data_IF_217323538805
#
_entry.id   IF_217323538805
#
_cell.length_a   1.000
_cell.length_b   1.000
_cell.length_c   1.000
_cell.angle_alpha   90.00
_cell.angle_beta   90.00
_cell.angle_gamma   90.00
#
_symmetry.space_group_name_H-M   'P 1'
#
loop_
_entity.id
_entity.type
_entity.pdbx_description
1 polymer ?
#
# COMPACT_ATOMS: atom_id res chain seq x y z
N UNK A 1 13.53 15.99 7.27
CA UNK A 1 13.04 16.55 8.09
C UNK A 1 13.81 18.00 8.92
N UNK A 2 13.80 18.55 10.26
CA UNK A 2 14.38 19.24 10.83
C UNK A 2 15.96 18.71 11.40
N UNK A 3 17.13 19.08 11.86
CA UNK A 3 17.90 18.37 12.48
C UNK A 3 17.52 17.95 13.85
N UNK A 4 17.42 17.57 15.12
CA UNK A 4 17.09 17.52 16.05
C UNK A 4 16.03 17.07 16.56
N UNK A 5 15.38 16.31 15.71
CA UNK A 5 13.93 16.05 15.80
C UNK A 5 13.62 14.79 16.27
N UNK A 6 14.65 13.99 17.04
CA UNK A 6 14.63 12.75 16.69
C UNK A 6 13.59 12.43 17.91
N UNK A 7 13.92 13.18 19.44
CA UNK A 7 12.61 12.99 20.45
C UNK A 7 10.98 13.22 19.72
N UNK A 8 10.87 13.80 18.82
CA UNK A 8 9.48 14.09 18.06
C UNK A 8 9.55 12.76 16.95
N UNK A 9 10.25 12.64 16.22
CA UNK A 9 9.89 11.11 15.58
C UNK A 9 9.66 9.57 16.77
N UNK A 10 10.21 9.94 17.47
CA UNK A 10 9.89 8.60 18.34
C UNK A 10 9.10 8.87 19.52
N UNK A 11 8.47 10.16 19.97
CA UNK A 11 7.45 10.75 20.62
C UNK A 11 6.00 9.94 18.96
N UNK A 12 6.23 10.36 17.66
CA UNK A 12 5.28 10.27 16.71
C UNK A 12 4.79 8.56 16.88
N UNK A 13 5.94 7.68 16.69
CA UNK A 13 6.45 6.45 16.42
C UNK A 13 5.46 5.68 17.91
N UNK A 14 5.67 6.35 19.24
CA UNK A 14 4.40 5.59 20.38
C UNK A 14 2.74 5.99 20.35
N UNK A 15 2.69 6.91 19.06
CA UNK A 15 1.18 7.37 19.30
C UNK A 15 0.79 7.04 17.97
N UNK A 16 -0.10 6.37 17.66
CA UNK A 16 -0.89 7.03 16.64
C UNK A 16 -2.60 7.29 16.90
N UNK A 17 -3.38 7.76 16.31
CA UNK A 17 -4.50 8.27 16.21
C UNK A 17 -5.44 7.21 15.97
N UNK A 18 -5.17 5.99 15.80
CA UNK A 18 -6.36 5.14 14.36
C UNK A 18 -6.02 3.76 15.26
N UNK A 19 -4.43 3.63 14.75
CA UNK A 19 -4.10 2.54 15.81
C UNK A 19 -3.58 2.23 17.03
N UNK A 20 -3.52 3.59 18.07
CA UNK A 20 -3.54 3.56 19.28
C UNK A 20 -1.84 3.88 19.59
N UNK A 21 -1.74 3.37 20.85
CA UNK A 21 -0.46 3.41 21.55
C UNK A 21 0.68 2.59 20.93
N UNK A 22 1.60 2.42 20.81
CA UNK A 22 2.73 1.33 20.10
C UNK A 22 2.60 0.61 21.01
N UNK A 23 2.26 -1.16 20.68
CA UNK A 23 2.85 -1.91 21.31
C UNK A 23 4.39 -2.64 21.91
N UNK A 24 4.69 -1.79 23.04
CA UNK A 24 6.21 -1.92 23.67
C UNK A 24 6.81 -0.92 23.95
N UNK A 25 7.83 -0.92 23.95
CA UNK A 25 9.38 0.21 24.65
C UNK A 25 9.67 1.06 23.10
N UNK A 26 9.65 1.66 23.55
CA UNK A 26 10.58 3.23 22.74
C UNK A 26 11.65 4.12 23.67
N UNK A 27 12.95 3.86 23.22
CA UNK A 27 13.92 4.35 23.94
C UNK A 27 14.72 5.41 23.33
N UNK A 28 14.77 6.65 23.54
CA UNK A 28 15.69 7.65 22.70
C UNK A 28 17.25 7.76 23.00
N UNK A 29 18.69 7.25 22.14
CA UNK A 29 19.65 7.45 22.48
C UNK A 29 20.12 8.81 21.39
N UNK A 30 20.31 10.05 22.22
CA UNK A 30 20.59 10.99 21.14
C UNK A 30 22.04 11.23 21.43
N UNK A 31 22.72 10.68 21.54
CA UNK A 31 24.34 10.50 21.19
C UNK A 31 24.54 9.84 20.17
N UNK A 32 23.93 8.62 20.07
CA UNK A 32 23.89 7.42 18.93
C UNK A 32 23.15 8.34 17.73
N UNK A 33 22.30 9.37 17.35
CA UNK A 33 21.03 9.77 16.99
C UNK A 33 20.33 8.72 16.13
N UNK A 34 19.68 7.75 17.40
CA UNK A 34 18.96 6.56 17.29
C UNK A 34 17.68 6.66 18.31
N UNK A 35 16.82 5.78 17.91
CA UNK A 35 15.94 4.65 18.99
C UNK A 35 16.06 3.65 18.68
N UNK A 36 15.56 2.92 20.48
CA UNK A 36 15.70 1.13 20.42
C UNK A 36 13.93 0.81 20.29
N UNK A 37 13.53 0.74 19.25
CA UNK A 37 12.31 0.09 19.11
C UNK A 37 11.98 -1.70 19.40
N UNK A 38 11.73 -1.84 20.70
CA UNK A 38 11.80 -3.54 21.04
C UNK A 38 12.73 -4.14 20.92
N UNK A 39 13.97 -3.60 21.15
CA UNK A 39 15.32 -4.10 21.40
C UNK A 39 16.06 -3.83 20.02
N UNK A 40 15.25 -3.61 19.12
CA UNK A 40 15.50 -2.79 17.41
C UNK A 40 16.58 -1.34 17.61
N UNK A 41 17.51 -1.05 17.38
CA UNK A 41 18.22 0.02 17.13
C UNK A 41 17.90 0.09 15.68
N UNK A 42 17.10 1.49 15.61
CA UNK A 42 17.08 2.13 14.37
C UNK A 42 17.77 3.96 14.37
N UNK A 43 18.88 3.73 13.48
CA UNK A 43 19.93 5.06 13.35
C UNK A 43 18.69 6.19 12.34
N UNK A 44 18.85 7.36 12.50
CA UNK A 44 18.55 8.40 12.08
C UNK A 44 19.48 9.19 11.36
N UNK A 45 19.16 9.11 9.99
CA UNK A 45 20.32 10.17 9.52
C UNK A 45 19.19 10.94 8.45
N UNK A 46 19.98 11.96 8.21
CA UNK A 46 19.88 13.45 8.34
C UNK A 46 20.28 13.64 6.94
N UNK A 47 19.79 14.21 5.56
CA UNK A 47 20.54 14.13 4.51
C UNK A 47 19.18 15.33 3.94
N UNK A 48 20.08 16.16 2.45
CA UNK A 48 19.43 16.94 1.94
C UNK A 48 18.39 15.97 0.90
N UNK A 49 19.55 15.49 0.14
CA UNK A 49 19.19 14.46 -1.12
C UNK A 49 19.67 12.72 -0.81
N UNK A 50 18.84 11.93 -1.31
CA UNK A 50 18.95 10.63 -1.38
C UNK A 50 20.69 10.05 -1.33
N UNK A 51 21.26 10.97 -2.97
CA UNK A 51 22.89 10.47 -2.83
C UNK A 51 23.56 10.64 -1.95
N UNK A 52 23.35 11.65 -1.73
CA UNK A 52 24.47 12.13 0.03
C UNK A 52 24.42 11.40 0.78
N UNK A 53 23.74 10.24 0.65
CA UNK A 53 23.70 9.16 1.75
C UNK A 53 24.82 7.94 1.94
N UNK A 54 26.21 8.17 2.43
CA UNK A 54 27.00 7.04 2.89
C UNK A 54 26.38 5.55 3.55
N UNK A 55 25.33 5.16 3.40
CA UNK A 55 25.07 3.77 4.14
C UNK A 55 26.28 2.64 4.74
N UNK A 56 27.21 2.47 3.90
CA UNK A 56 28.20 1.67 3.89
C UNK A 56 29.11 2.46 5.66
N UNK A 57 29.03 3.71 6.11
CA UNK A 57 29.43 3.80 6.98
C UNK A 57 28.51 3.20 8.31
N UNK A 58 27.39 2.79 8.37
CA UNK A 58 26.46 2.01 9.30
C UNK A 58 26.50 0.65 9.01
N UNK A 59 27.79 -0.17 7.82
CA UNK A 59 27.96 -1.68 8.03
C UNK A 59 27.11 -1.75 6.86
N UNK A 60 26.13 -0.99 6.23
CA UNK A 60 25.32 -1.32 5.02
C UNK A 60 25.89 -1.39 3.08
N UNK A 61 26.18 -2.89 2.93
CA UNK A 61 26.91 -2.84 1.49
C UNK A 61 25.88 -3.47 0.38
N UNK A 62 25.07 -3.60 0.32
CA UNK A 62 23.83 -3.96 -0.32
C UNK A 62 22.47 -3.78 0.12
N UNK A 63 22.30 -2.82 0.70
CA UNK A 63 20.96 -2.71 1.42
C UNK A 63 19.85 -2.15 -0.14
N UNK A 64 18.30 -2.25 0.58
CA UNK A 64 17.04 -2.26 0.18
C UNK A 64 16.66 -0.87 0.70
N UNK A 65 16.66 0.34 0.23
CA UNK A 65 15.86 1.27 0.55
C UNK A 65 14.31 1.25 0.43
N UNK A 66 13.63 1.28 0.86
CA UNK A 66 11.93 1.59 0.92
C UNK A 66 11.61 2.98 0.72
N UNK A 67 11.43 3.37 -0.28
CA UNK A 67 10.65 5.12 -0.48
C UNK A 67 9.21 4.19 -0.45
N UNK A 68 8.84 5.65 1.05
CA UNK A 68 7.54 6.00 1.27
C UNK A 68 7.61 7.32 1.21
N UNK A 69 8.28 8.14 0.80
CA UNK A 69 8.07 9.20 0.93
C UNK A 69 6.94 10.61 0.15
N UNK A 70 6.46 9.63 -0.70
CA UNK A 70 5.62 10.27 -1.96
C UNK A 70 6.37 11.08 -2.69
N UNK A 71 7.57 11.34 -2.75
CA UNK A 71 8.24 12.36 -3.46
C UNK A 71 8.38 12.30 -5.53
N UNK A 72 9.12 11.03 -5.22
CA UNK A 72 9.27 10.14 -6.16
C UNK A 72 8.65 9.15 -6.69
N UNK A 73 8.01 8.85 -8.03
CA UNK A 73 7.45 7.53 -8.53
C UNK A 73 7.78 7.40 -10.03
N UNK A 74 8.74 7.52 -10.41
CA UNK A 74 9.47 7.28 -11.71
C UNK A 74 10.45 6.81 -11.57
N UNK A 75 11.18 5.93 -12.14
CA UNK A 75 12.87 5.28 -12.09
C UNK A 75 13.75 6.45 -12.17
N UNK A 76 13.40 7.40 -12.96
CA UNK A 76 14.80 8.41 -12.58
C UNK A 76 14.95 9.15 -11.40
N UNK A 77 13.57 9.61 -10.66
CA UNK A 77 13.47 9.86 -9.45
C UNK A 77 14.11 9.03 -8.32
N UNK A 78 13.65 8.04 -8.33
CA UNK A 78 13.79 6.77 -7.39
C UNK A 78 15.24 6.19 -7.25
N UNK A 79 15.88 6.14 -9.01
CA UNK A 79 17.24 6.01 -9.08
C UNK A 79 18.41 6.51 -8.00
N UNK A 80 18.13 8.01 -7.77
CA UNK A 80 18.67 8.84 -6.94
C UNK A 80 19.33 8.21 -5.62
N UNK A 81 18.41 6.88 -5.34
CA UNK A 81 18.76 6.12 -4.21
C UNK A 81 19.93 5.27 -4.66
N UNK A 82 20.02 5.01 -5.80
CA UNK A 82 20.59 3.99 -6.34
C UNK A 82 22.39 4.48 -6.15
N UNK A 83 22.20 5.59 -6.47
CA UNK A 83 23.39 6.25 -5.90
C UNK A 83 24.18 6.21 -5.11
N UNK A 84 23.46 6.02 -3.71
CA UNK A 84 23.98 6.17 -2.27
C UNK A 84 24.73 5.07 -2.24
N UNK A 85 26.02 5.22 -1.53
CA UNK A 85 26.84 4.11 -1.46
C UNK A 85 26.19 3.03 -0.23
N UNK A 86 26.12 1.59 -0.98
CA UNK A 86 25.32 0.51 -0.34
C UNK A 86 24.14 0.27 -0.42
N UNK A 87 23.67 0.86 -1.08
CA UNK A 87 22.31 0.64 -1.79
C UNK A 87 22.26 -0.02 -3.09
N UNK A 88 21.61 -0.83 -3.47
CA UNK A 88 21.18 -2.15 -3.78
C UNK A 88 20.04 -2.59 -4.69
N UNK A 89 18.78 -2.39 -4.05
CA UNK A 89 17.00 -1.96 -3.96
C UNK A 89 17.00 -0.95 -4.01
N UNK A 90 15.69 -0.32 -4.69
CA UNK A 90 14.56 0.50 -4.03
C UNK A 90 13.32 0.46 -4.29
N UNK A 91 12.49 -0.30 -3.06
CA UNK A 91 11.01 -0.40 -3.09
C UNK A 91 10.21 0.83 -3.03
N UNK A 92 9.63 1.06 -3.60
CA UNK A 92 8.75 2.15 -3.55
C UNK A 92 7.28 1.60 -3.11
N UNK A 93 6.82 2.38 -2.17
CA UNK A 93 5.29 2.12 -1.37
C UNK A 93 3.90 2.53 -1.89
N UNK A 94 4.26 3.08 -3.09
CA UNK A 94 3.52 3.88 -3.63
C UNK A 94 3.21 2.84 -5.36
N UNK A 95 2.43 3.16 -6.29
CA UNK A 95 1.70 3.19 -7.66
C UNK A 95 3.70 3.80 -8.28
N UNK A 96 3.79 3.13 -8.53
CA UNK A 96 5.39 2.85 -9.95
C UNK A 96 4.87 3.94 -11.27
N UNK A 97 5.13 4.83 -11.47
CA UNK A 97 4.74 5.31 -12.85
C UNK A 97 5.91 4.50 -14.10
N UNK A 98 5.76 4.67 -15.24
CA UNK A 98 6.44 3.82 -16.52
C UNK A 98 6.04 2.49 -16.54
N UNK A 99 7.41 2.04 -16.75
CA UNK A 99 7.99 0.95 -16.66
C UNK A 99 8.20 -0.03 -15.23
N UNK A 100 8.02 0.53 -14.30
CA UNK A 100 8.17 0.32 -12.89
C UNK A 100 6.95 -0.96 -12.12
N UNK A 101 8.27 -2.18 -12.52
CA UNK A 101 7.27 -3.09 -11.95
C UNK A 101 6.49 -3.09 -11.17
N UNK A 102 4.96 -3.29 -10.41
CA UNK A 102 4.27 -2.79 -9.32
C UNK A 102 3.95 -4.92 -9.12
N UNK A 103 4.25 -4.93 -8.09
CA UNK A 103 4.32 -6.05 -7.33
C UNK A 103 3.39 -6.42 -5.83
N UNK A 104 2.63 -6.94 -6.18
CA UNK A 104 1.90 -7.70 -5.10
C UNK A 104 2.42 -9.22 -4.57
N UNK A 105 2.96 -8.61 -3.13
CA UNK A 105 3.66 -10.18 -2.88
C UNK A 105 2.40 -11.52 -2.73
N UNK A 106 2.79 -12.59 -2.99
CA UNK A 106 2.32 -13.32 -3.08
C UNK A 106 1.15 -13.86 -4.71
N UNK A 107 1.22 -12.77 -5.17
CA UNK A 107 0.26 -13.12 -6.64
C UNK A 107 1.53 -12.70 -8.03
N UNK A 108 2.54 -11.98 -7.79
CA UNK A 108 3.25 -11.46 -9.11
C UNK A 108 4.75 -11.17 -8.70
N UNK A 109 5.15 -12.08 -7.62
CA UNK A 109 6.38 -11.54 -6.78
C UNK A 109 7.47 -12.43 -8.06
N UNK A 110 6.95 -13.45 -8.86
CA UNK A 110 7.67 -14.57 -9.76
C UNK A 110 8.21 -13.48 -10.88
N UNK A 111 7.68 -11.97 -11.24
CA UNK A 111 7.86 -11.56 -12.35
C UNK A 111 9.41 -10.43 -11.88
N UNK A 112 9.85 -10.59 -10.88
CA UNK A 112 11.29 -9.56 -9.96
C UNK A 112 12.02 -10.29 -10.63
N UNK A 113 12.79 -9.96 -11.62
CA UNK A 113 14.22 -10.34 -12.36
C UNK A 113 15.17 -9.74 -11.22
N UNK A 114 16.70 -10.26 -11.83
CA UNK A 114 17.97 -9.86 -10.89
C UNK A 114 17.93 -9.01 -11.10
N UNK A 115 17.66 -8.06 -11.77
CA UNK A 115 18.29 -6.81 -12.76
C UNK A 115 17.13 -5.84 -12.46
N UNK A 116 15.75 -6.35 -11.58
CA UNK A 116 15.33 -5.00 -11.15
C UNK A 116 15.75 -4.33 -9.93
N UNK A 117 16.61 -3.43 -10.20
CA UNK A 117 16.87 -2.62 -8.63
C UNK A 117 15.64 -1.41 -8.75
N UNK A 118 14.46 -1.06 -9.33
CA UNK A 118 13.70 -0.38 -8.76
C UNK A 118 12.17 -1.25 -9.06
N UNK A 119 11.71 -1.41 -8.02
CA UNK A 119 9.86 -2.17 -7.93
C UNK A 119 9.08 -1.05 -7.19
N UNK A 120 7.60 -1.59 -7.65
CA UNK A 120 6.94 -1.02 -6.91
C UNK A 120 6.16 -2.10 -6.07
N UNK A 121 5.58 -1.53 -4.62
CA UNK A 121 4.97 -2.54 -4.00
C UNK A 121 3.24 -2.29 -4.34
N UNK A 122 3.39 -1.46 -5.48
CA UNK A 122 1.95 -1.28 -5.87
C UNK A 122 1.57 0.00 -5.30
N UNK A 123 -0.41 -0.09 -5.13
CA UNK A 123 -1.03 0.49 -4.78
C UNK A 123 -2.10 -0.26 -3.23
N UNK A 124 -2.28 0.59 -2.76
CA UNK A 124 -3.27 -0.02 -0.95
C UNK A 124 -4.40 -0.69 -2.03
N UNK A 125 -5.38 -0.21 -2.86
CA UNK A 125 -6.45 -0.54 -3.74
C UNK A 125 -6.38 -1.98 -3.98
N UNK A 126 -5.35 -1.54 -5.42
CA UNK A 126 -4.13 -2.77 -5.97
C UNK A 126 -4.06 -4.02 -5.46
N UNK A 127 -3.17 -3.97 -3.69
CA UNK A 127 -2.72 -5.01 -3.10
C UNK A 127 -4.29 -5.22 -2.27
N UNK A 128 -5.64 -4.85 -2.12
CA UNK A 128 -6.79 -5.27 -1.25
C UNK A 128 -7.64 -6.47 -2.79
N UNK A 129 -7.48 -5.72 -3.70
CA UNK A 129 -8.33 -6.43 -4.95
C UNK A 129 -7.82 -7.49 -5.40
N UNK A 130 -6.37 -7.28 -5.90
CA UNK A 130 -5.88 -8.04 -6.84
C UNK A 130 -5.81 -9.93 -6.48
N UNK A 131 -5.55 -9.97 -5.02
CA UNK A 131 -5.55 -11.24 -4.62
C UNK A 131 -6.97 -12.43 -4.62
N UNK A 132 -8.34 -11.06 -4.83
CA UNK A 132 -9.23 -11.92 -4.47
C UNK A 132 -9.57 -12.02 -6.29
N UNK A 133 -9.19 -10.60 -7.36
CA UNK A 133 -9.43 -11.00 -8.33
C UNK A 133 -8.78 -12.05 -9.13
N UNK A 134 -7.32 -12.50 -8.52
CA UNK A 134 -6.58 -13.73 -9.15
C UNK A 134 -7.18 -14.89 -8.70
N UNK A 135 -7.84 -14.98 -7.79
CA UNK A 135 -8.51 -16.24 -7.11
C UNK A 135 -10.08 -16.38 -8.38
N UNK A 136 -11.21 -15.52 -8.40
CA UNK A 136 -11.74 -15.60 -8.82
C UNK A 136 -11.40 -15.78 -10.51
N UNK A 137 -10.69 -15.12 -11.18
CA UNK A 137 -10.21 -15.69 -11.96
C UNK A 137 -9.90 -17.21 -12.67
N UNK A 138 -8.87 -17.76 -11.56
CA UNK A 138 -8.37 -18.41 -11.94
C UNK A 138 -9.46 -19.59 -11.42
N UNK A 139 -10.54 -19.42 -11.18
CA UNK A 139 -11.76 -20.72 -10.68
C UNK A 139 -12.39 -20.40 -11.55
N UNK A 140 -13.11 -19.57 -11.63
CA UNK A 140 -14.49 -18.84 -12.49
C UNK A 140 -14.22 -18.20 -13.96
N UNK A 141 -12.77 -17.77 -14.18
CA UNK A 141 -12.55 -17.01 -15.68
C UNK A 141 -13.37 -15.35 -15.21
N UNK A 142 -12.67 -14.06 -15.92
CA UNK A 142 -13.57 -12.83 -15.59
C UNK A 142 -13.79 -12.73 -16.88
N UNK A 143 -15.10 -12.41 -17.10
CA UNK A 143 -15.15 -11.62 -18.86
C UNK A 143 -15.07 -10.14 -19.04
N UNK A 144 -15.58 -9.55 -17.96
CA UNK A 144 -15.61 -8.09 -17.71
C UNK A 144 -16.14 -7.90 -16.29
N UNK A 145 -15.74 -6.61 -15.69
CA UNK A 145 -16.46 -6.02 -14.54
C UNK A 145 -15.65 -4.88 -14.18
N UNK A 146 -17.18 -4.50 -12.83
CA UNK A 146 -16.47 -2.80 -12.44
C UNK A 146 -16.13 -3.33 -11.29
N UNK A 147 -15.39 -2.52 -10.43
CA UNK A 147 -14.47 -1.80 -9.06
C UNK A 147 -15.08 -0.69 -8.80
N UNK A 148 -15.86 -0.51 -7.58
CA UNK A 148 -16.26 0.30 -7.13
C UNK A 148 -15.21 0.62 -5.70
N UNK A 149 -14.69 1.79 -5.54
CA UNK A 149 -14.08 1.60 -4.02
C UNK A 149 -14.74 2.90 -3.13
N UNK A 150 -14.94 2.44 -2.22
CA UNK A 150 -15.24 3.46 -0.57
C UNK A 150 -14.24 3.49 -0.12
N UNK A 151 -13.30 4.81 -0.55
CA UNK A 151 -12.08 4.96 0.04
C UNK A 151 -11.93 5.96 1.30
N UNK A 152 -11.50 5.61 2.55
CA UNK A 152 -11.09 6.21 3.43
C UNK A 152 -10.13 7.44 3.16
N UNK A 153 -10.67 8.91 3.56
CA UNK A 153 -9.81 9.24 3.44
C UNK A 153 -8.00 10.00 3.57
N UNK A 154 -7.30 10.73 2.80
CA UNK A 154 -5.99 10.05 2.65
C UNK A 154 -5.13 11.82 3.01
N UNK A 155 -3.93 11.61 3.20
CA UNK A 155 -3.04 12.92 3.52
C UNK A 155 -3.07 13.74 2.31
N UNK A 156 -3.47 13.57 1.14
CA UNK A 156 -3.22 14.22 -0.16
C UNK A 156 -4.80 15.57 -0.09
N UNK A 157 -5.83 14.67 1.04
CA UNK A 157 -7.21 15.46 0.95
C UNK A 157 -6.98 16.83 1.89
N UNK A 158 -7.27 18.17 1.70
CA UNK A 158 -7.08 19.49 2.87
C UNK A 158 -8.84 18.67 3.65
N UNK A 159 -8.08 19.20 5.01
CA UNK A 159 -8.72 18.89 6.39
C UNK A 159 -9.86 19.63 6.16
N UNK A 160 -9.28 21.07 5.77
CA UNK A 160 -9.98 22.09 5.97
C UNK A 160 -10.66 22.77 4.29
N UNK A 161 -11.35 23.21 3.75
CA UNK A 161 -11.38 24.14 2.28
C UNK A 161 -10.22 24.51 1.89
N UNK A 162 -9.37 24.10 1.11
CA UNK A 162 -8.62 25.29 0.34
C UNK A 162 -8.36 24.44 -0.99
N UNK A 163 -6.87 25.64 -1.60
CA UNK A 163 -6.82 25.07 -3.33
C UNK A 163 -5.98 23.88 -3.03
N UNK A 164 -6.31 22.51 -4.29
CA UNK A 164 -5.61 22.04 -4.33
C UNK A 164 -5.96 21.21 -6.20
N UNK A 165 -4.78 21.27 -6.37
CA UNK A 165 -4.26 20.87 -7.98
C UNK A 165 -5.64 19.59 -8.46
N UNK A 166 -6.00 18.52 -7.67
CA UNK A 166 -7.11 17.84 -8.22
C UNK A 166 -8.55 18.21 -7.96
N UNK A 167 -8.98 18.10 -8.81
CA UNK A 167 -10.70 18.57 -8.03
C UNK A 167 -11.20 17.72 -7.69
N UNK A 168 -12.03 18.56 -6.24
CA UNK A 168 -12.68 17.85 -5.12
C UNK A 168 -12.21 17.67 -4.11
N UNK A 169 -10.86 17.57 -4.13
CA UNK A 169 -10.10 17.09 -3.06
C UNK A 169 -9.46 18.44 -2.14
N UNK A 170 -9.53 19.49 -2.47
CA UNK A 170 -9.66 21.05 -2.16
C UNK A 170 -10.53 20.93 -0.86
N UNK A 171 -11.39 19.93 -0.77
CA UNK A 171 -12.90 20.02 -0.29
C UNK A 171 -12.40 19.45 1.18
N UNK A 172 -12.77 19.69 2.54
CA UNK A 172 -13.05 19.28 3.72
C UNK A 172 -13.20 17.59 3.66
N UNK A 173 -12.13 16.68 3.91
CA UNK A 173 -12.18 15.40 4.00
C UNK A 173 -12.95 14.99 5.14
N UNK A 174 -12.97 14.85 6.03
CA UNK A 174 -14.06 14.58 7.18
C UNK A 174 -15.15 15.06 6.99
N UNK A 175 -15.93 15.87 6.26
CA UNK A 175 -17.09 16.39 6.34
C UNK A 175 -17.41 16.00 5.35
N UNK A 176 -16.79 15.75 3.83
CA UNK A 176 -17.49 15.38 2.71
C UNK A 176 -17.22 14.27 1.93
N UNK A 177 -18.33 13.37 1.20
CA UNK A 177 -18.22 12.56 0.24
C UNK A 177 -17.34 12.92 -0.95
N UNK A 178 -16.57 12.59 -1.92
CA UNK A 178 -15.45 13.32 -3.15
C UNK A 178 -15.30 11.76 -3.64
N UNK A 179 -16.49 12.42 -5.04
CA UNK A 179 -16.39 11.60 -6.19
C UNK A 179 -14.52 11.77 -7.50
N UNK A 180 -13.85 10.71 -7.18
CA UNK A 180 -12.27 11.06 -7.63
C UNK A 180 -12.04 10.05 -8.92
N UNK A 181 -11.34 10.21 -9.68
CA UNK A 181 -10.86 8.88 -10.70
C UNK A 181 -10.23 8.21 -10.15
N UNK A 182 -10.16 6.97 -10.57
CA UNK A 182 -9.14 5.79 -9.18
C UNK A 182 -8.47 4.95 -11.11
N UNK A 183 -7.46 4.55 -10.90
CA UNK A 183 -6.55 4.14 -11.78
C UNK A 183 -6.33 2.48 -11.33
N UNK A 184 -7.41 1.97 -10.61
CA UNK A 184 -7.76 1.23 -9.75
C UNK A 184 -7.41 -0.05 -10.98
N UNK A 185 -8.72 -0.05 -12.06
CA UNK A 185 -8.51 -1.41 -12.58
C UNK A 185 -7.25 -0.75 -13.72
N UNK A 186 -6.32 0.07 -14.18
CA UNK A 186 -5.00 -0.34 -15.06
C UNK A 186 -4.14 -0.79 -14.39
N UNK A 187 -4.48 -0.82 -12.76
CA UNK A 187 -3.21 -1.57 -12.02
C UNK A 187 -3.07 -2.33 -11.69
N UNK A 188 -4.64 -3.04 -11.91
CA UNK A 188 -4.87 -4.34 -11.87
C UNK A 188 -4.17 -4.94 -13.07
N UNK A 189 -4.04 -4.53 -14.26
CA UNK A 189 -3.92 -5.01 -15.31
C UNK A 189 -2.28 -4.95 -15.26
N UNK A 190 -1.59 -4.15 -14.35
CA UNK A 190 -0.16 -3.98 -14.28
C UNK A 190 0.58 -5.36 -13.58
N UNK A 191 -0.43 -6.08 -12.42
CA UNK A 191 -0.26 -7.02 -11.74
C UNK A 191 -0.80 -8.24 -12.85
N UNK A 192 -2.01 -8.30 -13.02
CA UNK A 192 -2.65 -9.31 -14.03
C UNK A 192 -3.08 -9.09 -15.38
N UNK A 193 -2.03 -9.33 -16.32
CA UNK A 193 -2.58 -8.59 -17.38
C UNK A 193 -3.60 -9.07 -18.17
N UNK A 194 -3.94 -10.53 -17.73
CA UNK A 194 -4.90 -10.99 -18.50
C UNK A 194 -6.05 -10.84 -18.11
N UNK A 195 -6.59 -9.38 -17.06
CA UNK A 195 -7.55 -8.79 -16.92
C UNK A 195 -7.31 -7.54 -17.49
N UNK A 196 -6.56 -7.18 -18.62
CA UNK A 196 -6.48 -6.08 -19.39
C UNK A 196 -7.39 -5.80 -19.92
N UNK A 197 -8.32 -4.36 -20.21
CA UNK A 197 -9.24 -4.15 -21.11
C UNK A 197 -10.81 -4.71 -20.46
N UNK A 198 -10.61 -5.86 -19.31
CA UNK A 198 -11.77 -6.27 -18.85
C UNK A 198 -12.37 -5.38 -17.69
N UNK A 199 -11.47 -4.49 -17.03
CA UNK A 199 -11.89 -3.91 -15.72
C UNK A 199 -12.52 -2.69 -15.50
N UNK A 200 -13.42 -1.66 -15.33
CA UNK A 200 -13.62 -0.81 -15.40
C UNK A 200 -13.91 0.02 -13.74
N UNK A 201 -13.71 1.49 -13.46
CA UNK A 201 -13.62 1.21 -12.08
C UNK A 201 -13.59 2.77 -11.51
N UNK A 202 -14.97 3.36 -10.59
CA UNK A 202 -14.80 4.57 -9.90
C UNK A 202 -13.95 4.16 -8.18
N UNK A 203 -13.71 5.89 -7.46
CA UNK A 203 -13.75 5.73 -6.28
C UNK A 203 -14.52 7.16 -6.01
N UNK A 204 -15.08 6.80 -4.16
CA UNK A 204 -15.63 8.01 -3.51
C UNK A 204 -14.84 8.05 -2.21
N UNK A 205 -14.52 9.01 -2.06
CA UNK A 205 -13.60 9.42 -0.86
C UNK A 205 -14.90 9.46 0.18
N UNK A 206 -14.95 8.84 1.09
CA UNK A 206 -15.66 9.15 2.25
C UNK A 206 -14.79 9.18 3.57
N UNK A 207 -15.63 10.16 4.90
CA UNK A 207 -15.08 10.66 5.80
C UNK A 207 -14.80 9.52 7.30
N UNK A 208 -14.13 8.90 6.76
CA UNK A 208 -13.68 7.33 7.58
C UNK A 208 -11.87 7.89 7.43
N UNK A 209 -11.41 7.58 8.71
CA UNK A 209 -9.88 7.65 9.09
C UNK A 209 -9.02 6.53 8.38
N UNK A 210 -9.45 5.54 8.20
CA UNK A 210 -9.16 4.21 8.15
C UNK A 210 -9.63 3.14 7.67
N UNK A 211 -9.65 1.91 6.64
CA UNK A 211 -9.83 1.06 6.38
C UNK A 211 -11.32 1.56 5.12
N UNK A 212 -11.05 1.02 3.86
CA UNK A 212 -11.45 1.14 2.69
C UNK A 212 -11.84 0.15 2.45
N UNK A 213 -13.57 -0.05 1.30
CA UNK A 213 -14.09 -1.08 0.69
C UNK A 213 -13.78 -0.93 -0.71
N UNK A 214 -13.70 -2.39 -1.51
CA UNK A 214 -14.13 -2.27 -2.64
C UNK A 214 -14.95 -3.47 -3.13
N UNK A 215 -16.10 -2.70 -3.68
CA UNK A 215 -17.55 -3.73 -4.37
C UNK A 215 -17.11 -4.21 -5.56
N UNK A 216 -16.86 -5.29 -5.90
CA UNK A 216 -16.44 -5.92 -7.11
C UNK A 216 -17.78 -6.97 -7.70
N UNK A 217 -18.33 -6.02 -8.77
CA UNK A 217 -19.21 -6.37 -9.51
C UNK A 217 -18.55 -7.29 -10.93
N UNK A 218 -18.30 -8.77 -10.92
CA UNK A 218 -17.63 -9.60 -12.07
C UNK A 218 -18.83 -10.09 -12.59
N UNK A 219 -18.53 -10.21 -13.94
CA UNK A 219 -19.01 -11.18 -15.01
C UNK A 219 -18.09 -12.06 -15.15
N UNK A 220 -18.55 -13.83 -14.75
CA UNK A 220 -18.00 -14.92 -14.79
C UNK A 220 -18.01 -15.36 -15.78
N UNK A 221 -17.31 -16.05 -16.01
CA UNK A 221 -16.87 -17.93 -17.41
C UNK A 221 -18.32 -18.88 -17.27
N UNK A 222 -17.69 -19.08 -15.96
CA UNK A 222 -18.46 -19.91 -15.07
C UNK A 222 -19.66 -19.57 -14.22
N UNK A 223 -20.66 -19.90 -14.07
CA UNK A 223 -21.74 -19.80 -13.30
C UNK A 223 -21.53 -20.51 -12.10
N UNK A 224 -21.80 -19.42 -11.07
CA UNK A 224 -21.63 -20.05 -9.86
C UNK A 224 -23.01 -19.71 -8.94
N UNK A 225 -22.84 -20.76 -7.44
CA UNK A 225 -23.95 -20.41 -6.38
C UNK A 225 -23.03 -19.21 -5.76
N UNK A 226 -24.08 -18.38 -4.39
CA UNK A 226 -23.72 -18.16 -3.59
C UNK A 226 -22.87 -18.70 -2.90
N UNK A 227 -23.34 -19.80 -2.06
CA UNK A 227 -23.09 -20.33 -1.12
C UNK A 227 -21.65 -21.10 -1.69
N UNK A 228 -21.61 -21.73 -3.14
CA UNK A 228 -20.08 -21.84 -3.84
C UNK A 228 -18.62 -21.07 -3.79
N UNK A 229 -19.26 -20.03 -3.47
CA UNK A 229 -18.44 -19.12 -4.07
C UNK A 229 -17.89 -18.61 -2.38
N UNK A 230 -19.16 -18.73 -1.77
CA UNK A 230 -18.37 -18.47 -0.30
C UNK A 230 -17.54 -19.16 0.71
N UNK A 231 -18.04 -20.64 -0.29
CA UNK A 231 -16.98 -21.97 0.52
C UNK A 231 -15.88 -21.74 -0.04
N UNK A 232 -15.91 -21.12 -1.13
CA UNK A 232 -14.40 -21.37 -1.91
C UNK A 232 -14.04 -20.50 -1.68
N UNK A 233 -14.09 -18.93 -1.30
CA UNK A 233 -13.57 -17.98 -0.67
C UNK A 233 -12.88 -17.97 0.83
N UNK A 234 -13.74 -18.68 1.31
CA UNK A 234 -13.32 -19.02 2.84
C UNK A 234 -11.83 -20.30 2.50
N UNK A 235 -12.39 -21.40 1.64
CA UNK A 235 -11.03 -21.91 1.86
C UNK A 235 -9.38 -21.29 0.77
N UNK A 236 -10.02 -20.23 0.40
CA UNK A 236 -8.73 -19.75 -0.02
C UNK A 236 -8.33 -19.11 1.02
N UNK A 237 -8.93 -18.14 1.55
CA UNK A 237 -9.03 -17.49 3.04
C UNK A 237 -7.86 -18.47 4.39
N UNK A 238 -8.48 -19.88 3.91
CA UNK A 238 -8.20 -20.53 5.46
C UNK A 238 -6.58 -21.31 4.76
N UNK A 239 -6.72 -21.74 3.74
CA UNK A 239 -5.88 -23.29 3.33
C UNK A 239 -5.17 -22.76 2.15
N UNK A 240 -5.00 -21.42 1.38
CA UNK A 240 -4.28 -21.83 0.06
C UNK A 240 -2.81 -20.83 0.61
N UNK A 241 -2.14 -20.76 -0.55
CA UNK A 241 -1.03 -19.74 -0.55
C UNK A 241 -1.29 -18.44 -0.06
N UNK A 242 -2.50 -18.31 -0.56
CA UNK A 242 -3.27 -16.46 -0.34
C UNK A 242 -3.59 -16.41 1.16
N UNK A 243 -3.35 -17.18 2.22
CA UNK A 243 -4.10 -16.72 3.21
C UNK A 243 -3.33 -15.37 3.97
N UNK A 244 -2.16 -15.32 3.52
CA UNK A 244 -1.68 -14.08 4.10
C UNK A 244 -1.93 -13.10 3.30
N UNK A 245 -2.99 -12.82 2.47
CA UNK A 245 -2.98 -12.15 1.56
C UNK A 245 -5.34 -11.53 1.89
N UNK A 246 -5.53 -12.46 1.69
CA UNK A 246 -7.07 -12.88 1.85
C UNK A 246 -7.41 -12.94 3.21
N UNK A 247 -8.47 -12.75 4.12
CA UNK A 247 -9.29 -13.02 4.92
C UNK A 247 -10.53 -13.30 4.98
N UNK A 248 -11.27 -13.84 5.63
CA UNK A 248 -12.92 -14.14 5.44
C UNK A 248 -13.46 -13.63 6.63
N UNK A 249 -14.75 -13.12 6.12
CA UNK A 249 -15.85 -13.14 6.94
C UNK A 249 -17.41 -13.24 7.01
N UNK A 250 -18.19 -13.85 7.32
CA UNK A 250 -19.66 -13.97 6.53
C UNK A 250 -20.63 -13.22 7.91
N UNK A 251 -19.76 -12.73 9.45
CA UNK A 251 -20.89 -11.97 9.75
C UNK A 251 -21.34 -10.61 9.70
N UNK A 252 -23.01 -10.71 9.58
CA UNK A 252 -23.26 -9.34 9.31
C UNK A 252 -23.51 -8.21 10.06
N UNK A 253 -22.70 -8.65 10.93
CA UNK A 253 -22.04 -7.50 11.77
C UNK A 253 -21.00 -6.43 11.76
N UNK A 254 -20.27 -6.86 11.11
CA UNK A 254 -18.96 -6.22 10.60
C UNK A 254 -18.89 -5.16 9.75
N UNK A 255 -17.83 -4.23 10.28
CA UNK A 255 -17.76 -3.07 10.06
C UNK A 255 -16.32 -2.24 9.87
N UNK A 256 -16.07 -1.24 8.87
CA UNK A 256 -14.74 -1.07 8.44
C UNK A 256 -13.97 -0.70 9.93
N UNK A 257 -14.53 -0.23 10.99
CA UNK A 257 -13.75 -0.28 12.43
C UNK A 257 -12.77 -1.96 12.55
N UNK A 258 -13.69 -2.34 12.26
CA UNK A 258 -13.07 -4.15 12.86
C UNK A 258 -12.02 -4.72 11.98
N UNK A 259 -11.79 -4.21 10.82
CA UNK A 259 -10.36 -4.57 9.85
C UNK A 259 -9.43 -3.41 10.31
N UNK A 260 -9.32 -2.82 11.70
CA UNK A 260 -8.08 -1.72 11.55
C UNK A 260 -7.13 -2.45 12.06
N UNK A 261 -5.80 -2.70 11.25
CA UNK A 261 -4.55 -3.32 11.46
C UNK A 261 -4.54 -4.71 11.59
N UNK A 262 -5.46 -5.10 10.69
CA UNK A 262 -5.91 -6.21 9.53
C UNK A 262 -4.83 -6.20 8.72
N UNK A 263 -4.16 -7.59 8.43
CA UNK A 263 -2.92 -7.67 7.39
C UNK A 263 -3.23 -8.26 5.83
N UNK A 264 -4.32 -8.66 6.00
CA UNK A 264 -5.30 -9.36 4.82
C UNK A 264 -6.62 -8.68 4.46
N UNK A 265 -6.71 -8.63 3.04
CA UNK A 265 -7.67 -8.18 2.59
C UNK A 265 -9.41 -8.31 2.77
#
# INVERSE_FOLDING_TARGET
>A
GAEDDLLKRASLLRRDSVHGVFKGTIRVDEERQSFIANGNEVKVIYADAPEDIDYTQYGIQAGIVVDNTGVWRDKAGLSRHLAAKGVAKVILTAPGKGDIKNIVAGINEDAIEETDTVISAASCTTNAIVPVLKAADDEYGITTGHVETVHAYTNDQNLIDNYHKAERRGRSAPLNMVLTETGAAKAVAKVLPQLEGKLTGNAIRVPTPNVSMAILNLTLKQGTTREALNEFMREIALHSSMKKQIDYSDSPEVVSSDFVGSRAA
#
